data_IF_634149759194
#
_entry.id   IF_634149759194
#
_cell.length_a   1.000
_cell.length_b   1.000
_cell.length_c   1.000
_cell.angle_alpha   90.00
_cell.angle_beta   90.00
_cell.angle_gamma   90.00
#
_symmetry.space_group_name_H-M   'P 1'
#
loop_
_entity.id
_entity.type
_entity.pdbx_description
1 polymer ?
#
# COMPACT_ATOMS: atom_id res chain seq x y z
N UNK A 1 -14.74 -6.74 -16.69
CA UNK A 1 -13.96 -5.41 -17.12
C UNK A 1 -12.51 -5.92 -17.19
N UNK A 2 -11.66 -5.65 -17.84
CA UNK A 2 -10.31 -6.04 -17.96
C UNK A 2 -9.13 -5.01 -16.85
N UNK A 3 -8.30 -5.22 -16.51
CA UNK A 3 -7.65 -4.41 -16.18
C UNK A 3 -6.15 -4.44 -16.70
N UNK A 4 -5.80 -2.97 -16.74
CA UNK A 4 -4.56 -2.25 -17.56
C UNK A 4 -3.85 -2.78 -16.89
N UNK A 5 -2.73 -3.71 -16.97
CA UNK A 5 -1.18 -3.84 -16.65
C UNK A 5 -0.31 -3.13 -17.29
N UNK A 6 0.64 -2.64 -16.98
CA UNK A 6 1.68 -2.22 -16.94
C UNK A 6 3.34 -2.87 -17.20
N UNK A 7 3.42 -2.90 -18.34
CA UNK A 7 5.07 -3.73 -18.37
C UNK A 7 6.21 -3.11 -18.42
N UNK A 8 7.01 -3.03 -17.55
CA UNK A 8 7.88 -2.28 -17.36
C UNK A 8 8.81 -1.99 -18.47
N UNK A 9 9.04 -3.65 -18.60
CA UNK A 9 10.24 -4.12 -19.96
C UNK A 9 9.92 -3.46 -21.23
N UNK A 10 8.59 -3.19 -21.45
CA UNK A 10 8.32 -2.45 -22.84
C UNK A 10 7.51 -1.66 -23.05
N UNK A 11 7.71 -0.68 -21.44
CA UNK A 11 7.10 0.98 -21.45
C UNK A 11 5.79 0.47 -21.83
N UNK A 12 4.99 -0.46 -21.98
CA UNK A 12 3.27 -0.63 -22.33
C UNK A 12 2.15 -0.26 -21.83
N UNK A 13 1.15 0.06 -21.92
CA UNK A 13 0.07 -1.17 -20.91
C UNK A 13 -0.86 -1.62 -21.65
N UNK A 14 -1.19 -2.89 -21.12
CA UNK A 14 -1.78 -3.99 -22.01
C UNK A 14 -2.91 -4.36 -21.21
N UNK A 15 -3.87 -4.99 -21.89
CA UNK A 15 -5.36 -5.19 -21.41
C UNK A 15 -4.88 -6.66 -20.32
N UNK A 16 -4.86 -6.76 -19.35
CA UNK A 16 -4.95 -7.91 -18.35
C UNK A 16 -6.37 -8.51 -17.69
N UNK A 17 -6.28 -9.46 -17.27
CA UNK A 17 -7.14 -10.52 -16.29
C UNK A 17 -7.53 -9.72 -15.63
N UNK A 18 -9.28 -10.12 -15.21
CA UNK A 18 -9.90 -8.99 -14.19
C UNK A 18 -8.63 -9.08 -12.78
N UNK A 19 -9.16 -8.09 -11.79
CA UNK A 19 -8.43 -8.25 -10.67
C UNK A 19 -9.26 -7.91 -9.45
N UNK A 20 -8.92 -8.15 -8.19
CA UNK A 20 -9.24 -8.27 -6.76
C UNK A 20 -8.39 -7.98 -6.07
N UNK A 21 -8.65 -6.54 -5.37
CA UNK A 21 -7.63 -6.08 -4.23
C UNK A 21 -8.56 -6.06 -2.91
N UNK A 22 -8.21 -6.34 -1.92
CA UNK A 22 -8.59 -6.12 -0.57
C UNK A 22 -7.01 -5.71 0.10
N UNK A 23 -7.68 -5.04 1.74
CA UNK A 23 -6.02 -4.92 2.46
C UNK A 23 -7.34 -4.23 3.59
N UNK A 24 -5.91 -3.64 4.24
CA UNK A 24 -6.07 -3.32 6.05
C UNK A 24 -5.33 -2.40 5.91
N UNK A 25 -5.56 -1.34 6.79
CA UNK A 25 -5.34 0.12 6.63
C UNK A 25 -5.03 0.26 8.40
N UNK A 26 -4.17 0.57 8.72
CA UNK A 26 -3.92 1.23 10.30
C UNK A 26 -3.29 2.38 10.46
N UNK A 27 -3.68 3.42 10.95
CA UNK A 27 -3.11 4.74 11.23
C UNK A 27 -3.66 5.14 12.68
N UNK A 28 -2.27 5.72 13.16
CA UNK A 28 -2.48 5.76 14.83
C UNK A 28 -1.41 7.12 14.86
N UNK A 29 -1.90 8.07 16.06
CA UNK A 29 -1.43 9.25 16.44
C UNK A 29 -1.36 8.98 17.86
N UNK A 30 -0.42 9.42 18.86
CA UNK A 30 -0.08 9.01 19.74
C UNK A 30 0.15 10.34 20.41
N UNK A 31 0.06 11.10 21.47
CA UNK A 31 0.21 12.31 21.90
C UNK A 31 0.53 11.98 23.10
N UNK A 32 2.14 11.87 23.85
CA UNK A 32 2.35 11.84 25.12
C UNK A 32 2.12 12.82 26.04
N UNK A 33 2.73 13.97 25.42
CA UNK A 33 2.66 15.10 26.08
C UNK A 33 2.24 16.57 25.30
N UNK A 34 2.59 17.54 25.94
CA UNK A 34 2.42 18.69 24.94
C UNK A 34 3.12 19.16 24.03
N UNK A 35 4.23 18.06 23.71
CA UNK A 35 5.86 19.13 22.99
C UNK A 35 6.47 17.68 22.14
N UNK A 36 4.98 16.23 22.59
CA UNK A 36 6.08 14.92 21.96
C UNK A 36 4.62 14.33 21.35
N UNK A 37 4.68 13.67 20.10
CA UNK A 37 4.12 13.25 19.71
C UNK A 37 4.88 11.63 18.86
N UNK A 38 3.87 11.07 18.52
CA UNK A 38 4.19 9.62 17.79
C UNK A 38 3.22 9.44 16.95
N UNK A 39 3.70 8.95 15.53
CA UNK A 39 2.60 8.37 14.92
C UNK A 39 2.87 7.40 14.05
N UNK A 40 2.37 6.45 13.71
CA UNK A 40 2.55 5.10 12.42
C UNK A 40 1.74 4.75 12.01
N UNK A 41 1.70 4.62 10.55
CA UNK A 41 0.80 4.38 9.69
C UNK A 41 1.46 3.19 8.77
N UNK A 42 0.60 2.03 8.57
CA UNK A 42 0.83 0.73 7.94
C UNK A 42 -0.79 0.42 7.55
N UNK A 43 -0.14 0.17 5.57
CA UNK A 43 -0.80 -0.33 4.69
C UNK A 43 -0.59 -1.58 4.52
N UNK A 44 -1.78 -2.92 4.72
CA UNK A 44 -1.07 -4.63 3.91
C UNK A 44 -2.44 -4.28 2.83
N UNK A 45 -2.01 -4.86 2.06
CA UNK A 45 -2.66 -4.94 0.69
C UNK A 45 -2.44 -6.44 0.08
N UNK A 46 -3.68 -7.10 -0.74
CA UNK A 46 -3.71 -8.01 -0.97
C UNK A 46 -4.24 -7.96 -2.68
N UNK A 47 -3.52 -7.70 -3.62
CA UNK A 47 -3.77 -7.80 -4.73
C UNK A 47 -3.93 -9.16 -5.84
N UNK A 48 -4.57 -9.53 -6.41
CA UNK A 48 -4.69 -10.95 -6.92
C UNK A 48 -5.71 -10.25 -8.40
N UNK A 49 -4.96 -11.49 -9.72
CA UNK A 49 -5.79 -11.50 -10.86
C UNK A 49 -7.14 -12.88 -10.41
N UNK A 50 -8.67 -12.59 -10.77
CA UNK A 50 -9.29 -13.29 -11.22
C UNK A 50 -9.38 -14.23 -11.46
N UNK A 51 -10.11 -15.45 -11.23
CA UNK A 51 -10.21 -17.23 -11.77
C UNK A 51 -8.35 -17.90 -11.96
N UNK A 52 -8.70 -19.08 -12.45
CA UNK A 52 -7.56 -19.85 -12.09
C UNK A 52 -6.87 -20.15 -13.69
N UNK A 53 -5.72 -19.30 -13.57
CA UNK A 53 -4.63 -19.57 -14.68
C UNK A 53 -3.58 -20.20 -14.26
N UNK A 54 -2.23 -20.90 -15.05
CA UNK A 54 -1.42 -21.68 -14.96
C UNK A 54 -0.19 -20.35 -14.69
N UNK A 55 -0.43 -19.38 -15.48
CA UNK A 55 0.72 -18.61 -15.13
C UNK A 55 0.70 -18.00 -13.17
N UNK A 56 -0.41 -18.28 -12.87
CA UNK A 56 -0.42 -17.48 -11.31
C UNK A 56 -1.50 -16.31 -11.11
N UNK A 57 -1.61 -16.13 -9.65
CA UNK A 57 -2.99 -15.29 -9.55
C UNK A 57 -2.36 -13.59 -8.80
N UNK A 58 -0.77 -13.90 -9.25
CA UNK A 58 -0.51 -12.52 -8.42
C UNK A 58 0.16 -11.31 -9.27
N UNK A 59 -0.33 -10.35 -8.87
CA UNK A 59 -0.32 -8.98 -10.10
C UNK A 59 1.41 -9.05 -9.72
N UNK A 60 2.13 -8.78 -10.91
CA UNK A 60 3.48 -8.06 -10.86
C UNK A 60 3.43 -6.98 -10.13
N UNK A 61 4.30 -6.63 -9.39
CA UNK A 61 4.91 -5.35 -9.07
C UNK A 61 3.23 -4.53 -7.92
N UNK A 62 2.87 -5.55 -7.44
CA UNK A 62 1.91 -5.00 -6.64
C UNK A 62 2.13 -4.79 -5.48
N UNK A 63 2.54 -3.14 -4.74
CA UNK A 63 2.97 -3.44 -3.26
C UNK A 63 1.97 -3.81 -2.23
N UNK A 64 2.35 -4.54 -1.65
CA UNK A 64 2.18 -5.63 -1.14
C UNK A 64 1.85 -5.24 0.29
N UNK A 65 2.84 -3.89 0.84
CA UNK A 65 3.02 -3.62 2.49
C UNK A 65 3.42 -2.48 2.23
N UNK A 66 3.16 -1.13 3.03
CA UNK A 66 3.75 -0.12 3.35
C UNK A 66 3.64 0.49 4.58
N UNK A 67 4.72 1.03 5.26
CA UNK A 67 4.99 1.57 6.55
C UNK A 67 5.65 2.61 6.58
N UNK A 68 4.65 3.69 7.62
CA UNK A 68 5.51 5.42 7.78
C UNK A 68 5.22 4.58 9.80
N UNK A 69 6.59 6.17 9.98
CA UNK A 69 6.96 5.94 11.64
C UNK A 69 7.75 7.34 11.95
N UNK A 70 6.71 7.99 12.32
CA UNK A 70 7.26 9.52 12.86
C UNK A 70 7.14 9.60 14.55
N UNK A 71 8.19 10.94 14.63
CA UNK A 71 8.25 11.54 15.85
C UNK A 71 8.06 12.96 15.34
N UNK A 72 6.78 13.55 16.43
CA UNK A 72 7.17 15.38 16.52
C UNK A 72 7.47 15.89 17.45
N UNK A 73 8.31 16.77 17.68
CA UNK A 73 8.85 17.34 18.83
C UNK A 73 8.15 19.04 18.81
N UNK A 74 7.61 19.40 19.25
CA UNK A 74 7.48 20.90 19.09
C UNK A 74 6.98 21.21 20.81
N UNK A 75 6.52 22.98 20.62
CA UNK A 75 6.54 23.62 22.01
C UNK A 75 7.48 23.49 23.20
N UNK A 76 9.21 23.52 22.34
CA UNK A 76 10.27 23.67 23.18
C UNK A 76 10.91 24.60 24.07
N UNK A 77 10.14 25.92 23.60
CA UNK A 77 10.66 27.47 24.03
C UNK A 77 9.69 28.12 24.97
N UNK A 78 9.73 28.95 25.35
CA UNK A 78 9.37 30.10 26.12
C UNK A 78 7.83 30.35 24.73
#
# INVERSE_FOLDING_TARGET
ASELLFVGDAGVTEPARPSQRHGIEWNNLYKVNSWLAFDADLALSHARFRGDDPAGNFIPGAVATTANLGVTVDNLGP
#
